data_IF_564751103118
#
_entry.id   IF_564751103118
#
_cell.length_a   1.000
_cell.length_b   1.000
_cell.length_c   1.000
_cell.angle_alpha   90.00
_cell.angle_beta   90.00
_cell.angle_gamma   90.00
#
_symmetry.space_group_name_H-M   'P 1'
#
loop_
_entity.id
_entity.type
_entity.pdbx_description
1 polymer ?
#
# COMPACT_ATOMS: atom_id res chain seq x y z
N UNK A 1 34.23 9.03 40.69
CA UNK A 1 34.44 8.04 39.64
C UNK A 1 32.87 7.65 38.67
N UNK A 2 32.27 8.48 38.73
CA UNK A 2 31.48 8.43 37.54
C UNK A 2 31.57 9.39 36.34
N UNK A 3 32.46 10.17 36.36
CA UNK A 3 33.05 10.61 34.97
C UNK A 3 34.18 9.77 34.60
N UNK A 4 34.83 8.72 35.24
CA UNK A 4 35.61 7.93 34.65
C UNK A 4 34.99 7.21 33.75
N UNK A 5 33.98 6.39 34.22
CA UNK A 5 33.14 5.38 33.91
C UNK A 5 32.40 5.55 32.26
N UNK A 6 32.17 7.49 32.35
CA UNK A 6 31.25 7.92 31.32
C UNK A 6 32.73 7.80 30.48
N UNK A 7 33.89 8.46 30.81
CA UNK A 7 35.11 8.56 29.50
C UNK A 7 35.28 7.39 29.36
N UNK A 8 35.27 6.01 29.87
CA UNK A 8 35.45 4.96 29.35
C UNK A 8 34.62 4.17 28.31
N UNK A 9 32.99 4.45 28.43
CA UNK A 9 32.60 4.26 27.78
C UNK A 9 32.32 5.25 26.42
N UNK A 10 32.81 5.76 26.71
CA UNK A 10 32.80 6.97 25.03
C UNK A 10 33.77 6.69 24.32
N UNK A 11 35.55 6.30 25.21
CA UNK A 11 36.57 5.82 24.89
C UNK A 11 35.93 4.59 23.94
N UNK A 12 35.10 3.72 24.29
CA UNK A 12 34.89 2.51 23.67
C UNK A 12 33.82 2.54 22.50
N UNK A 13 32.79 3.93 22.77
CA UNK A 13 32.40 3.80 21.14
C UNK A 13 32.57 4.58 20.30
N UNK A 14 33.78 5.42 20.47
CA UNK A 14 34.51 6.04 19.74
C UNK A 14 35.63 5.53 19.12
N UNK A 15 35.92 4.42 19.14
CA UNK A 15 37.58 3.82 19.01
C UNK A 15 37.09 3.69 17.51
N UNK A 16 37.92 3.99 16.75
CA UNK A 16 38.32 3.92 15.40
C UNK A 16 38.17 2.45 14.85
N UNK A 17 37.29 2.02 14.01
CA UNK A 17 37.47 0.80 13.54
C UNK A 17 38.40 0.51 12.42
N UNK A 18 39.51 -0.53 13.55
CA UNK A 18 40.43 -0.98 12.72
C UNK A 18 39.97 -2.12 11.68
N UNK A 19 40.07 -1.89 10.23
CA UNK A 19 39.84 -2.79 8.82
C UNK A 19 39.49 -4.03 9.39
N UNK A 20 38.75 -4.62 9.13
CA UNK A 20 38.30 -6.24 9.26
C UNK A 20 38.13 -6.70 10.68
N UNK A 21 37.99 -6.20 11.82
CA UNK A 21 37.87 -6.90 12.93
C UNK A 21 36.39 -6.43 13.50
N UNK A 22 35.35 -7.52 13.65
CA UNK A 22 33.96 -7.27 14.17
C UNK A 22 34.80 -6.90 15.81
N UNK A 23 33.60 -5.76 15.91
CA UNK A 23 33.41 -5.32 17.24
C UNK A 23 32.24 -5.96 18.32
N UNK A 24 31.72 -6.17 19.16
CA UNK A 24 31.03 -6.71 19.90
C UNK A 24 29.61 -5.84 19.72
N UNK A 25 29.93 -4.81 19.85
CA UNK A 25 28.71 -3.80 19.27
C UNK A 25 28.13 -3.72 17.78
N UNK A 26 28.60 -4.59 16.83
CA UNK A 26 28.36 -5.24 16.14
C UNK A 26 27.45 -6.21 15.36
N UNK A 27 27.47 -7.17 16.57
CA UNK A 27 26.13 -7.83 17.52
C UNK A 27 25.42 -7.44 17.76
N UNK A 28 25.12 -6.31 18.59
CA UNK A 28 23.97 -5.72 18.72
C UNK A 28 23.38 -4.90 18.04
N UNK A 29 23.89 -4.02 17.57
CA UNK A 29 23.63 -3.53 15.78
C UNK A 29 22.96 -4.45 14.74
N UNK A 30 23.31 -6.18 14.78
CA UNK A 30 22.44 -6.73 13.83
C UNK A 30 21.88 -7.44 14.40
N UNK A 31 21.90 -7.71 15.50
CA UNK A 31 20.46 -8.02 16.46
C UNK A 31 19.46 -7.41 16.28
N UNK A 32 19.27 -5.78 16.41
CA UNK A 32 18.20 -4.78 16.20
C UNK A 32 18.10 -4.42 15.19
N UNK A 33 19.09 -4.11 13.93
CA UNK A 33 18.64 -4.67 12.17
C UNK A 33 18.22 -5.92 12.50
N UNK A 34 18.25 -6.89 12.37
CA UNK A 34 17.61 -8.49 12.55
C UNK A 34 16.08 -8.06 12.56
N UNK A 35 16.31 -7.41 14.55
CA UNK A 35 14.94 -7.16 15.10
C UNK A 35 13.72 -6.74 14.02
N UNK A 36 14.50 -4.93 13.26
CA UNK A 36 13.80 -4.32 12.55
C UNK A 36 13.20 -4.81 11.65
N UNK A 37 14.04 -5.55 10.40
CA UNK A 37 13.67 -6.49 9.76
C UNK A 37 12.35 -7.35 9.81
N UNK A 38 12.48 -8.19 10.77
CA UNK A 38 11.17 -9.16 11.11
C UNK A 38 10.15 -8.40 11.29
N UNK A 39 10.33 -7.30 12.02
CA UNK A 39 8.93 -6.55 12.66
C UNK A 39 8.33 -5.50 11.07
N UNK A 40 9.31 -5.07 9.95
CA UNK A 40 8.84 -4.63 8.96
C UNK A 40 8.87 -5.42 8.21
N UNK A 41 9.32 -6.79 7.76
CA UNK A 41 8.81 -7.85 6.85
C UNK A 41 7.73 -8.55 7.11
N UNK A 42 7.61 -9.22 8.71
CA UNK A 42 6.08 -9.41 9.01
C UNK A 42 4.92 -9.62 8.67
N UNK A 43 4.14 -8.31 8.17
CA UNK A 43 3.48 -8.33 7.89
C UNK A 43 3.30 -8.65 6.31
N UNK A 44 4.54 -8.20 5.23
CA UNK A 44 4.26 -8.68 4.19
C UNK A 44 4.30 -9.99 3.98
N UNK A 45 4.85 -10.53 4.72
CA UNK A 45 5.28 -12.20 4.74
C UNK A 45 4.11 -12.97 5.14
N UNK A 46 3.17 -12.07 5.99
CA UNK A 46 2.16 -12.68 5.98
C UNK A 46 0.88 -13.10 5.48
N UNK A 47 0.76 -11.06 4.74
CA UNK A 47 -0.19 -11.24 3.55
C UNK A 47 0.33 -12.06 2.14
N UNK A 48 1.61 -12.35 2.32
CA UNK A 48 1.96 -13.69 1.23
C UNK A 48 1.59 -14.76 1.24
N UNK A 49 1.50 -15.38 2.66
CA UNK A 49 1.20 -16.26 3.14
C UNK A 49 -0.41 -16.32 3.22
N UNK A 50 -1.38 -15.04 3.73
CA UNK A 50 -2.73 -15.48 3.45
C UNK A 50 -3.26 -15.15 2.41
N UNK A 51 -2.66 -14.71 1.04
CA UNK A 51 -2.93 -14.56 0.48
C UNK A 51 -3.09 -16.24 -0.50
N UNK A 52 -2.54 -17.23 0.22
CA UNK A 52 -2.44 -18.77 -0.15
C UNK A 52 -3.60 -19.37 0.51
N UNK A 53 -4.12 -18.63 1.48
CA UNK A 53 -5.28 -19.16 2.65
C UNK A 53 -6.53 -18.96 1.34
N UNK A 54 -7.39 -20.45 1.98
CA UNK A 54 -9.15 -20.52 2.24
C UNK A 54 -9.48 -19.32 2.69
N UNK A 55 -10.92 -18.56 2.06
CA UNK A 55 -11.99 -17.44 2.55
C UNK A 55 -11.73 -17.86 4.23
N UNK A 56 -12.18 -19.21 4.21
CA UNK A 56 -12.60 -19.91 5.74
C UNK A 56 -11.00 -19.76 6.97
N UNK A 57 -9.63 -20.13 5.99
CA UNK A 57 -8.82 -20.04 6.69
C UNK A 57 -8.27 -18.73 7.32
N UNK A 58 -8.72 -17.59 6.32
CA UNK A 58 -8.38 -16.02 6.65
C UNK A 58 -9.22 -15.60 8.26
N UNK A 59 -10.51 -16.39 7.92
CA UNK A 59 -11.39 -15.79 9.11
C UNK A 59 -11.15 -16.99 10.29
N UNK A 60 -10.09 -17.61 10.58
CA UNK A 60 -10.01 -18.42 11.27
C UNK A 60 -9.54 -17.70 12.66
N UNK A 61 -10.06 -17.90 14.24
CA UNK A 61 -9.79 -17.18 15.33
C UNK A 61 -9.19 -18.61 15.73
N UNK A 62 -7.92 -18.36 16.67
CA UNK A 62 -6.94 -17.71 16.27
C UNK A 62 -6.10 -17.95 14.76
N UNK A 63 -5.21 -16.65 14.26
CA UNK A 63 -5.14 -16.76 13.34
C UNK A 63 -3.76 -17.89 13.11
N UNK A 64 -3.53 -18.31 12.13
CA UNK A 64 -2.56 -19.37 11.62
C UNK A 64 -1.35 -19.11 10.74
N UNK A 65 -0.46 -18.88 10.90
CA UNK A 65 0.21 -18.45 9.89
C UNK A 65 0.21 -19.24 8.59
N UNK A 66 0.73 -20.87 8.86
CA UNK A 66 0.97 -20.85 7.70
C UNK A 66 -0.40 -21.71 7.30
N UNK A 67 -0.46 -21.58 5.61
CA UNK A 67 -2.24 -21.65 4.59
C UNK A 67 -2.76 -23.32 4.95
N UNK A 68 -2.94 -23.68 5.92
CA UNK A 68 -3.68 -24.68 6.71
C UNK A 68 -5.05 -24.76 6.39
N UNK A 69 -5.77 -25.24 5.89
CA UNK A 69 -7.29 -25.53 5.46
C UNK A 69 -8.10 -26.18 6.49
N UNK A 70 -9.01 -25.99 7.04
CA UNK A 70 -9.81 -27.42 7.84
C UNK A 70 -10.26 -28.10 6.84
N UNK A 71 -10.30 -29.36 6.94
CA UNK A 71 -10.75 -30.52 6.22
C UNK A 71 -12.61 -30.67 6.17
N UNK A 72 -12.76 -30.52 4.77
CA UNK A 72 -14.08 -30.48 4.66
C UNK A 72 -14.86 -31.95 3.90
N UNK A 73 -15.65 -32.87 4.66
CA UNK A 73 -16.13 -34.19 3.46
C UNK A 73 -17.64 -33.71 3.52
N UNK A 74 -17.74 -34.03 2.21
CA UNK A 74 -19.36 -34.39 1.16
C UNK A 74 -20.00 -35.39 2.49
N UNK A 75 -21.17 -34.80 3.03
CA UNK A 75 -22.12 -35.69 3.72
C UNK A 75 -23.50 -36.28 3.41
N UNK A 76 -24.09 -37.17 2.90
CA UNK A 76 -25.00 -37.68 2.39
C UNK A 76 -26.23 -37.16 2.80
N UNK A 77 -27.26 -36.26 2.49
CA UNK A 77 -28.60 -35.56 2.95
C UNK A 77 -27.86 -33.88 3.38
N UNK A 78 -26.71 -33.51 3.40
CA UNK A 78 -26.51 -32.13 2.72
C UNK A 78 -25.76 -31.71 1.64
N UNK A 79 -26.23 -30.07 1.33
CA UNK A 79 -25.84 -29.84 0.45
C UNK A 79 -24.29 -28.91 0.27
N UNK A 80 -23.74 -28.96 1.32
CA UNK A 80 -22.88 -27.92 1.51
C UNK A 80 -21.71 -29.22 2.17
N UNK A 81 -20.61 -28.88 1.47
CA UNK A 81 -19.37 -29.95 2.45
C UNK A 81 -19.17 -29.62 3.59
N UNK A 82 -19.32 -30.42 5.08
CA UNK A 82 -19.32 -30.20 6.61
C UNK A 82 -17.71 -30.15 7.15
N UNK A 83 -17.41 -29.65 7.83
CA UNK A 83 -15.82 -29.60 8.50
C UNK A 83 -15.73 -30.66 9.62
N UNK A 84 -14.52 -31.22 9.08
CA UNK A 84 -13.89 -32.62 10.40
C UNK A 84 -13.49 -32.36 11.15
N UNK A 85 -14.00 -33.09 12.35
CA UNK A 85 -13.14 -32.66 13.94
C UNK A 85 -12.84 -33.86 14.51
N UNK A 86 -11.53 -33.87 15.04
CA UNK A 86 -11.45 -34.90 16.02
C UNK A 86 -12.50 -34.97 17.33
N UNK A 87 -12.70 -35.68 17.49
CA UNK A 87 -13.51 -35.83 18.88
C UNK A 87 -13.13 -36.58 19.89
N UNK A 88 -12.54 -36.43 21.19
CA UNK A 88 -12.67 -37.33 22.12
C UNK A 88 -13.81 -37.60 22.73
N UNK A 89 -13.86 -38.89 23.00
CA UNK A 89 -15.04 -39.73 23.18
C UNK A 89 -14.77 -40.00 25.08
N UNK A 90 -16.01 -40.50 25.45
CA UNK A 90 -15.46 -40.56 27.17
C UNK A 90 -14.80 -41.60 27.43
N UNK A 91 -14.66 -43.04 26.60
CA UNK A 91 -13.85 -43.91 26.80
C UNK A 91 -12.80 -43.92 25.75
N UNK A 92 -12.15 -42.12 25.72
CA UNK A 92 -10.74 -41.94 25.53
C UNK A 92 -10.15 -42.36 23.50
N UNK A 93 -11.72 -42.78 23.40
CA UNK A 93 -11.31 -43.13 22.08
C UNK A 93 -11.33 -42.07 20.99
N UNK A 94 -10.58 -41.64 20.07
CA UNK A 94 -11.13 -40.43 18.99
C UNK A 94 -11.77 -40.85 17.71
N UNK A 95 -12.86 -39.97 17.86
CA UNK A 95 -14.15 -40.13 16.50
C UNK A 95 -13.75 -38.91 15.52
N UNK A 96 -13.49 -39.60 14.34
CA UNK A 96 -13.63 -38.38 13.03
C UNK A 96 -15.09 -38.01 13.29
N UNK A 97 -15.95 -36.82 13.09
CA UNK A 97 -17.01 -36.04 12.97
C UNK A 97 -17.40 -34.85 12.59
N UNK A 98 -18.01 -34.94 11.21
CA UNK A 98 -18.30 -33.63 10.34
C UNK A 98 -19.52 -32.81 11.48
N UNK A 99 -18.90 -31.32 11.39
CA UNK A 99 -19.96 -30.70 12.30
C UNK A 99 -21.18 -29.77 11.17
N UNK A 100 -22.52 -30.38 11.55
CA UNK A 100 -23.92 -29.34 10.49
C UNK A 100 -23.75 -28.28 11.22
N UNK A 101 -23.85 -27.88 12.85
CA UNK A 101 -24.42 -26.44 12.74
C UNK A 101 -23.60 -26.11 14.45
N UNK A 102 -23.14 -25.11 15.02
CA UNK A 102 -22.59 -25.27 16.35
C UNK A 102 -24.05 -23.99 17.27
N UNK A 103 -24.90 -24.63 18.04
CA UNK A 103 -25.64 -24.39 19.21
C UNK A 103 -24.53 -23.78 20.73
N UNK A 104 -24.84 -23.02 20.88
CA UNK A 104 -24.13 -22.11 22.26
C UNK A 104 -22.66 -22.70 22.19
N UNK A 105 -22.59 -23.26 23.60
CA UNK A 105 -20.93 -24.10 24.32
C UNK A 105 -20.99 -25.41 23.03
N UNK A 106 -22.23 -26.17 22.33
CA UNK A 106 -22.35 -27.75 22.16
C UNK A 106 -21.92 -27.56 20.76
N UNK A 107 -21.52 -28.27 19.57
CA UNK A 107 -21.58 -28.68 18.18
C UNK A 107 -22.60 -29.69 17.95
N UNK A 108 -23.63 -29.53 17.02
CA UNK A 108 -24.40 -30.92 16.37
C UNK A 108 -23.45 -31.83 15.06
N UNK A 109 -23.20 -32.96 15.68
CA UNK A 109 -22.11 -33.32 14.70
C UNK A 109 -22.63 -34.34 13.93
N UNK A 110 -22.26 -34.67 12.93
CA UNK A 110 -22.68 -36.37 11.97
C UNK A 110 -21.85 -36.99 11.88
N UNK A 111 -21.76 -38.57 12.02
CA UNK A 111 -20.93 -39.53 11.30
C UNK A 111 -20.80 -39.49 10.25
N UNK A 112 -20.08 -39.16 9.10
CA UNK A 112 -19.76 -38.83 7.73
C UNK A 112 -20.36 -40.77 7.13
N UNK A 113 -19.74 -41.30 7.81
CA UNK A 113 -20.12 -43.01 7.70
C UNK A 113 -21.75 -43.67 7.46
N UNK A 114 -22.06 -43.11 8.93
CA UNK A 114 -23.60 -43.25 9.46
C UNK A 114 -24.42 -41.67 9.59
N UNK A 115 -24.46 -41.01 8.72
CA UNK A 115 -25.07 -39.98 8.27
C UNK A 115 -27.10 -39.88 9.44
N UNK A 116 -27.34 -40.69 9.76
CA UNK A 116 -28.41 -41.19 10.47
C UNK A 116 -28.62 -40.60 11.70
N UNK A 117 -27.24 -41.05 12.74
CA UNK A 117 -26.87 -40.26 13.83
C UNK A 117 -26.41 -38.97 13.89
N UNK A 118 -27.14 -38.24 14.58
CA UNK A 118 -26.62 -36.98 15.36
C UNK A 118 -26.43 -36.94 16.37
N UNK A 119 -25.31 -36.49 17.00
CA UNK A 119 -24.49 -36.21 18.22
C UNK A 119 -24.56 -35.28 18.61
N UNK A 120 -24.60 -34.74 19.65
CA UNK A 120 -24.25 -33.00 20.38
C UNK A 120 -22.80 -33.42 21.30
N UNK A 121 -22.03 -32.78 20.57
CA UNK A 121 -20.51 -32.34 21.43
C UNK A 121 -20.25 -31.12 21.94
N UNK A 122 -19.83 -31.21 23.38
CA UNK A 122 -19.04 -30.10 23.62
C UNK A 122 -17.99 -29.57 22.77
N UNK A 123 -17.51 -28.26 22.54
CA UNK A 123 -16.87 -27.19 21.84
C UNK A 123 -14.91 -27.42 22.00
N UNK A 124 -15.20 -27.45 23.33
CA UNK A 124 -13.95 -28.50 24.32
C UNK A 124 -13.23 -29.72 23.54
N UNK A 125 -14.27 -30.33 23.72
CA UNK A 125 -13.41 -31.77 23.08
C UNK A 125 -13.52 -32.26 21.86
N UNK A 126 -13.50 -31.08 21.17
CA UNK A 126 -12.93 -31.23 19.57
C UNK A 126 -11.78 -30.45 19.20
N UNK A 127 -11.21 -31.54 18.36
CA UNK A 127 -9.61 -30.44 17.91
C UNK A 127 -10.05 -30.75 15.80
N UNK A 128 -10.26 -29.49 15.24
CA UNK A 128 -10.08 -29.22 14.12
C UNK A 128 -8.97 -29.84 13.34
N UNK A 129 -9.31 -31.25 12.24
CA UNK A 129 -8.13 -31.26 11.36
C UNK A 129 -8.23 -30.50 10.23
N UNK A 130 -6.58 -30.23 10.31
CA UNK A 130 -6.03 -29.31 9.41
C UNK A 130 -4.94 -30.27 8.28
N UNK A 131 -5.33 -29.70 7.14
CA UNK A 131 -4.60 -29.99 6.00
C UNK A 131 -3.24 -28.88 5.36
N UNK A 132 -2.29 -28.76 4.91
CA UNK A 132 -1.39 -27.93 4.31
C UNK A 132 -2.03 -28.17 2.88
N UNK A 133 -3.12 -26.81 2.13
CA UNK A 133 -3.42 -26.55 1.11
C UNK A 133 -3.24 -25.21 0.50
N UNK A 134 -2.64 -25.24 -0.58
CA UNK A 134 -2.71 -23.62 -1.16
C UNK A 134 -3.40 -23.56 -1.87
N UNK A 135 -3.86 -22.50 -1.56
CA UNK A 135 -5.10 -22.03 -2.73
C UNK A 135 -4.93 -20.94 -3.78
N UNK A 136 -4.26 -21.61 -5.05
CA UNK A 136 -3.90 -21.48 -6.24
C UNK A 136 -5.25 -20.51 -6.98
N UNK A 137 -6.35 -20.76 -6.64
CA UNK A 137 -7.59 -20.23 -7.56
C UNK A 137 -7.61 -19.10 -6.74
N UNK A 138 -7.13 -18.30 -5.60
CA UNK A 138 -6.85 -16.79 -5.39
C UNK A 138 -6.54 -16.04 -6.45
N UNK A 139 -5.51 -16.60 -6.49
CA UNK A 139 -5.04 -16.22 -8.30
C UNK A 139 -5.52 -15.91 -9.48
N UNK A 140 -6.03 -16.90 -9.92
CA UNK A 140 -6.72 -17.78 -10.75
C UNK A 140 -7.81 -17.16 -11.68
N UNK A 141 -8.70 -17.24 -10.05
CA UNK A 141 -10.18 -16.67 -10.47
C UNK A 141 -10.20 -15.45 -10.82
N UNK A 142 -9.66 -14.22 -9.81
CA UNK A 142 -9.72 -13.30 -10.67
C UNK A 142 -9.01 -12.80 -11.77
N UNK A 143 -8.25 -13.66 -12.29
CA UNK A 143 -7.60 -13.17 -13.82
C UNK A 143 -8.83 -13.71 -15.02
N UNK A 144 -9.82 -14.60 -14.69
CA UNK A 144 -10.95 -15.14 -15.21
C UNK A 144 -12.01 -14.78 -15.16
N UNK A 145 -12.30 -14.48 -14.18
CA UNK A 145 -13.82 -13.67 -14.08
C UNK A 145 -13.77 -12.36 -14.67
N UNK A 146 -12.32 -11.12 -14.38
CA UNK A 146 -12.92 -9.70 -14.21
C UNK A 146 -11.66 -9.38 -15.49
N UNK A 147 -11.74 -8.54 -16.08
CA UNK A 147 -10.34 -8.28 -17.50
C UNK A 147 -9.68 -7.07 -16.69
N UNK A 148 -9.01 -8.53 -15.73
CA UNK A 148 -8.02 -7.82 -15.09
C UNK A 148 -6.95 -7.11 -15.62
N UNK A 149 -6.18 -7.38 -16.92
CA UNK A 149 -5.55 -7.28 -17.83
C UNK A 149 -5.73 -5.23 -18.44
N UNK A 150 -7.08 -5.30 -18.63
CA UNK A 150 -8.00 -3.92 -18.96
C UNK A 150 -7.90 -3.05 -17.49
N UNK A 151 -8.28 -3.63 -16.74
CA UNK A 151 -8.00 -3.34 -15.86
C UNK A 151 -6.36 -2.30 -14.87
N UNK A 152 -5.29 -3.27 -15.32
CA UNK A 152 -4.10 -3.04 -15.09
C UNK A 152 -3.36 -2.44 -16.16
N UNK A 153 -3.59 -2.40 -17.24
CA UNK A 153 -3.26 -1.47 -18.06
C UNK A 153 -3.90 0.24 -17.73
N UNK A 154 -5.32 0.12 -17.58
CA UNK A 154 -5.61 1.58 -17.54
C UNK A 154 -5.09 2.03 -16.11
N UNK A 155 -4.74 1.38 -14.87
CA UNK A 155 -4.12 2.02 -13.83
C UNK A 155 -2.85 2.46 -14.25
N UNK A 156 -1.99 1.55 -14.80
CA UNK A 156 -0.61 1.70 -15.49
C UNK A 156 -0.35 2.81 -16.28
N UNK A 157 -1.47 3.20 -17.45
CA UNK A 157 -1.64 4.75 -17.91
C UNK A 157 -2.09 5.59 -17.33
N UNK A 158 -2.99 5.43 -16.16
CA UNK A 158 -3.59 7.04 -15.23
C UNK A 158 -1.82 7.18 -14.82
N UNK A 159 -1.38 6.16 -14.35
CA UNK A 159 -0.35 6.50 -13.42
C UNK A 159 1.18 6.98 -13.85
N UNK A 160 0.98 6.44 -15.07
CA UNK A 160 2.61 6.98 -15.91
C UNK A 160 2.29 8.51 -16.21
N UNK A 161 1.06 8.64 -16.92
CA UNK A 161 0.90 9.94 -17.94
C UNK A 161 0.55 10.95 -16.56
N UNK A 162 -0.06 10.51 -15.60
CA UNK A 162 -0.05 12.05 -14.65
C UNK A 162 1.06 11.93 -14.00
N UNK A 163 2.09 10.89 -13.89
CA UNK A 163 4.02 11.39 -12.82
C UNK A 163 4.21 12.17 -13.97
N UNK A 164 3.94 11.86 -15.58
CA UNK A 164 5.07 12.68 -16.00
C UNK A 164 4.77 14.35 -16.11
N UNK A 165 3.11 14.41 -16.08
CA UNK A 165 2.51 15.73 -16.05
C UNK A 165 2.68 16.73 -15.11
N UNK A 166 2.46 15.36 -13.82
CA UNK A 166 2.87 16.23 -12.12
C UNK A 166 4.87 16.60 -12.44
N UNK A 167 5.38 15.41 -12.80
CA UNK A 167 6.79 16.17 -12.70
C UNK A 167 6.98 17.28 -13.75
N UNK A 168 6.70 17.41 -14.78
CA UNK A 168 6.71 18.67 -15.86
C UNK A 168 6.09 20.09 -15.15
N UNK A 169 4.92 19.89 -14.53
CA UNK A 169 4.37 20.92 -14.34
C UNK A 169 4.94 21.54 -12.68
N UNK A 170 4.79 20.33 -12.24
CA UNK A 170 5.67 21.13 -10.44
C UNK A 170 7.03 21.45 -10.69
N UNK A 171 7.47 20.74 -11.35
CA UNK A 171 9.24 21.31 -11.54
C UNK A 171 9.09 22.84 -12.58
N UNK A 172 8.59 23.16 -13.83
CA UNK A 172 8.31 24.14 -13.45
C UNK A 172 8.17 25.30 -13.14
N UNK A 173 6.88 25.21 -12.58
CA UNK A 173 6.10 25.99 -11.14
C UNK A 173 7.42 26.06 -10.19
N UNK A 174 8.06 25.24 -9.71
CA UNK A 174 8.88 25.38 -8.82
C UNK A 174 10.15 26.06 -9.21
N UNK A 175 10.53 25.92 -10.31
CA UNK A 175 11.94 26.66 -11.01
C UNK A 175 11.30 27.91 -11.06
N UNK A 176 10.12 27.93 -11.21
CA UNK A 176 10.12 30.01 -11.45
C UNK A 176 9.68 30.61 -10.43
N UNK A 177 9.19 29.87 -9.33
CA UNK A 177 9.35 29.99 -7.73
C UNK A 177 10.18 30.29 -7.29
N UNK A 178 11.94 29.23 -7.74
CA UNK A 178 12.66 29.24 -7.14
C UNK A 178 14.06 30.08 -7.48
N UNK A 179 14.18 30.49 -9.14
CA UNK A 179 14.96 31.34 -9.70
C UNK A 179 14.48 32.38 -9.86
N UNK A 180 13.44 32.53 -10.36
CA UNK A 180 12.72 34.00 -10.90
C UNK A 180 12.61 35.13 -9.42
N UNK A 181 12.96 36.64 -9.42
CA UNK A 181 12.45 37.41 -8.84
C UNK A 181 11.82 38.17 -9.42
N UNK A 182 10.12 38.19 -8.95
CA UNK A 182 8.95 38.53 -9.28
C UNK A 182 8.09 39.23 -8.31
N UNK A 183 7.61 40.14 -8.38
CA UNK A 183 6.34 41.03 -7.81
C UNK A 183 5.29 39.90 -7.38
N UNK A 184 5.19 39.35 -6.38
CA UNK A 184 4.07 38.43 -5.98
C UNK A 184 4.28 36.95 -5.28
N UNK A 185 5.64 36.85 -6.04
CA UNK A 185 6.40 36.09 -5.53
C UNK A 185 5.92 34.91 -4.44
N UNK A 186 6.03 35.53 -3.46
CA UNK A 186 5.86 35.81 -2.11
C UNK A 186 4.29 35.46 -1.56
N UNK A 187 3.70 35.41 -2.18
CA UNK A 187 2.11 35.81 -2.31
C UNK A 187 1.93 34.14 -2.62
N UNK A 188 2.26 34.34 -4.10
CA UNK A 188 1.96 32.64 -4.83
C UNK A 188 2.32 31.50 -4.04
N UNK A 189 3.31 31.69 -3.51
CA UNK A 189 4.01 30.82 -2.69
C UNK A 189 3.72 30.36 -1.43
N UNK A 190 3.05 31.24 -0.61
CA UNK A 190 1.79 31.63 0.38
C UNK A 190 0.95 30.86 0.20
N UNK A 191 0.08 30.55 -1.29
CA UNK A 191 -0.79 30.24 -1.63
C UNK A 191 -0.63 28.80 -2.33
N UNK A 192 0.10 28.81 -2.24
CA UNK A 192 0.87 26.94 -2.80
C UNK A 192 0.72 26.10 -1.67
N UNK A 193 1.57 27.08 -0.29
CA UNK A 193 1.77 26.32 1.07
C UNK A 193 0.25 26.21 1.66
N UNK A 194 -0.81 27.21 1.58
CA UNK A 194 -1.90 27.37 1.79
C UNK A 194 -2.87 25.84 1.35
N UNK A 195 -3.00 25.78 0.52
CA UNK A 195 -3.49 24.73 -0.16
C UNK A 195 -3.05 23.30 0.12
N UNK A 196 -2.25 23.21 1.21
CA UNK A 196 -1.67 22.23 1.95
C UNK A 196 -2.59 21.33 3.15
N UNK A 197 -3.46 23.10 3.90
CA UNK A 197 -3.70 22.76 4.97
C UNK A 197 -5.24 22.63 4.84
N UNK A 198 -5.63 22.11 3.14
CA UNK A 198 -7.38 22.09 2.76
C UNK A 198 -7.48 20.47 2.52
N UNK A 199 -8.01 19.52 3.71
CA UNK A 199 -8.04 18.08 3.23
C UNK A 199 -8.74 17.81 1.81
N UNK A 200 -7.78 16.60 1.87
CA UNK A 200 -8.36 16.22 0.32
C UNK A 200 -9.84 16.26 0.21
N UNK A 201 -10.22 15.91 1.10
CA UNK A 201 -11.56 14.57 1.33
C UNK A 201 -13.04 16.14 1.25
N UNK A 202 -12.42 17.08 1.18
CA UNK A 202 -13.66 18.29 1.29
C UNK A 202 -13.55 19.01 -0.02
N UNK A 203 -12.42 18.73 -0.77
CA UNK A 203 -12.25 19.54 -2.19
C UNK A 203 -12.72 18.17 -3.30
N UNK A 204 -12.97 17.05 -2.88
CA UNK A 204 -13.74 15.62 -3.67
C UNK A 204 -15.08 16.81 -4.81
N UNK A 205 -15.53 17.05 -3.90
CA UNK A 205 -17.34 17.42 -4.43
C UNK A 205 -17.17 18.74 -5.18
N UNK A 206 -16.12 19.95 -4.81
CA UNK A 206 -16.35 20.87 -5.78
C UNK A 206 -15.15 20.10 -7.44
N UNK A 207 -14.10 19.33 -7.09
CA UNK A 207 -14.01 18.66 -8.14
C UNK A 207 -14.28 18.13 -8.96
N UNK A 208 -15.28 17.32 -8.82
CA UNK A 208 -16.40 16.57 -9.17
C UNK A 208 -16.79 17.59 -10.42
N UNK A 209 -17.70 18.83 -9.84
CA UNK A 209 -18.69 19.65 -10.67
C UNK A 209 -18.05 20.42 -11.47
N UNK A 210 -16.62 20.48 -11.37
CA UNK A 210 -14.90 21.20 -11.84
C UNK A 210 -15.14 19.97 -13.44
N UNK A 211 -15.00 18.87 -13.00
CA UNK A 211 -14.51 17.81 -14.22
C UNK A 211 -15.74 17.74 -14.97
N UNK A 212 -16.75 17.41 -14.19
CA UNK A 212 -18.41 17.47 -14.95
C UNK A 212 -18.60 18.27 -15.95
N UNK A 213 -18.90 19.99 -15.47
CA UNK A 213 -18.54 21.37 -16.39
C UNK A 213 -17.78 20.92 -17.59
N UNK A 214 -16.45 19.84 -17.53
CA UNK A 214 -15.46 20.25 -18.62
C UNK A 214 -15.76 18.85 -19.21
N UNK A 215 -17.27 18.09 -18.92
CA UNK A 215 -17.24 17.24 -19.79
C UNK A 215 -16.35 15.87 -19.85
N UNK A 216 -15.52 15.63 -18.60
CA UNK A 216 -14.42 15.11 -18.62
C UNK A 216 -14.48 13.73 -17.53
N UNK A 217 -16.24 13.80 -16.66
CA UNK A 217 -16.53 12.60 -16.27
C UNK A 217 -16.48 11.15 -16.70
N UNK A 218 -16.10 10.42 -16.80
CA UNK A 218 -16.00 8.79 -16.68
C UNK A 218 -15.04 8.73 -18.05
N UNK A 219 -13.66 9.90 -17.87
CA UNK A 219 -12.99 9.22 -18.52
C UNK A 219 -11.58 9.42 -17.58
N UNK A 220 -10.59 8.89 -18.80
CA UNK A 220 -9.27 8.65 -17.96
C UNK A 220 -8.25 10.04 -17.55
N UNK A 221 -8.72 11.36 -18.42
CA UNK A 221 -8.16 12.57 -18.36
C UNK A 221 -9.30 13.12 -17.52
N UNK A 222 -9.95 12.63 -17.08
CA UNK A 222 -10.83 13.68 -15.69
C UNK A 222 -9.82 12.44 -14.66
N UNK A 223 -9.83 11.21 -14.57
CA UNK A 223 -9.06 11.14 -13.47
C UNK A 223 -7.04 11.88 -13.44
N UNK A 224 -6.88 11.72 -14.50
CA UNK A 224 -5.17 12.35 -14.51
C UNK A 224 -5.06 13.81 -14.45
N UNK A 225 -6.30 14.56 -14.47
CA UNK A 225 -5.97 16.13 -15.05
C UNK A 225 -5.87 16.65 -13.44
N UNK A 226 -6.79 16.67 -12.86
CA UNK A 226 -7.61 17.31 -11.41
C UNK A 226 -6.18 17.40 -10.20
N UNK A 227 -5.04 16.52 -10.15
CA UNK A 227 -4.31 15.86 -9.42
C UNK A 227 -2.93 16.38 -10.03
N UNK A 228 -2.93 16.61 -11.01
CA UNK A 228 -1.60 16.98 -12.28
C UNK A 228 -0.42 18.11 -11.43
N UNK A 229 -1.02 18.94 -10.70
CA UNK A 229 -0.53 19.90 -10.13
C UNK A 229 -0.32 19.66 -8.64
N UNK A 230 0.57 19.50 -8.00
CA UNK A 230 0.18 19.04 -6.54
C UNK A 230 1.23 20.07 -5.86
N UNK A 231 0.98 20.80 -4.58
CA UNK A 231 1.43 21.84 -3.56
C UNK A 231 2.46 21.12 -3.21
N UNK A 232 2.60 19.64 -2.80
CA UNK A 232 3.50 18.98 -2.23
C UNK A 232 4.77 18.85 -3.16
N UNK A 233 4.83 18.87 -4.46
CA UNK A 233 5.58 18.54 -5.10
C UNK A 233 6.50 19.84 -5.79
N UNK A 234 5.28 20.68 -5.80
CA UNK A 234 5.66 22.34 -6.29
C UNK A 234 7.18 22.42 -5.31
N UNK A 235 6.55 22.64 -3.68
CA UNK A 235 7.11 23.11 -2.71
C UNK A 235 8.77 22.11 -2.52
N UNK A 236 8.37 20.83 -2.77
CA UNK A 236 9.71 20.13 -2.50
C UNK A 236 10.52 20.41 -3.60
N UNK A 237 10.31 20.83 -5.14
CA UNK A 237 11.08 20.84 -5.68
C UNK A 237 11.89 22.09 -5.77
N UNK A 238 10.76 23.48 -5.38
CA UNK A 238 11.23 24.47 -4.92
C UNK A 238 12.22 24.37 -4.37
N UNK A 239 11.93 23.80 -2.76
CA UNK A 239 13.24 24.31 -1.81
C UNK A 239 14.79 23.38 -2.31
N UNK A 240 14.63 22.02 -3.18
CA UNK A 240 15.58 21.79 -3.55
C UNK A 240 16.61 22.59 -4.45
N UNK A 241 16.15 23.37 -5.38
CA UNK A 241 16.03 23.93 -6.53
C UNK A 241 16.89 25.84 -5.91
N UNK A 242 16.89 25.91 -4.54
CA UNK A 242 17.30 26.58 -4.01
C UNK A 242 18.58 26.35 -3.04
N UNK A 243 18.74 24.88 -3.25
CA UNK A 243 20.21 25.08 -2.73
C UNK A 243 21.21 24.57 -3.97
N UNK A 244 20.89 24.96 -5.17
CA UNK A 244 21.97 24.61 -6.63
C UNK A 244 22.40 25.80 -6.57
N UNK A 245 23.73 25.92 -6.78
CA UNK A 245 24.68 26.96 -6.86
C UNK A 245 24.04 28.05 -8.00
N UNK A 246 23.90 29.05 -7.50
CA UNK A 246 23.41 30.42 -8.74
C UNK A 246 24.75 30.77 -9.78
N UNK A 247 25.50 30.51 -9.08
CA UNK A 247 26.85 30.43 -10.33
C UNK A 247 26.96 30.30 -11.58
N UNK A 248 26.22 28.50 -11.32
CA UNK A 248 25.56 27.74 -12.63
C UNK A 248 24.76 28.32 -13.33
N UNK A 249 23.87 29.09 -12.89
CA UNK A 249 22.79 29.89 -13.43
C UNK A 249 22.93 31.09 -14.12
N UNK A 250 23.97 31.72 -13.39
CA UNK A 250 24.77 32.87 -13.80
C UNK A 250 25.83 32.55 -14.96
N UNK A 251 26.37 31.87 -14.80
CA UNK A 251 26.69 31.16 -16.13
C UNK A 251 26.60 31.08 -17.11
N UNK A 252 25.79 30.13 -17.32
CA UNK A 252 24.62 29.85 -18.56
C UNK A 252 24.07 31.39 -18.96
N UNK A 253 23.72 32.19 -18.46
CA UNK A 253 23.05 33.83 -19.10
C UNK A 253 24.06 34.33 -19.31
N UNK A 254 25.26 34.70 -19.00
CA UNK A 254 26.20 34.88 -19.29
C UNK A 254 26.92 34.47 -21.35
N UNK A 255 26.33 33.34 -21.08
CA UNK A 255 27.00 32.36 -22.28
C UNK A 255 25.39 32.55 -23.18
N UNK A 256 24.76 33.81 -22.59
CA UNK A 256 23.73 34.08 -23.58
C UNK A 256 22.73 32.57 -24.02
N UNK A 257 22.68 31.55 -22.74
CA UNK A 257 21.61 30.16 -22.94
C UNK A 257 20.24 30.99 -22.75
N UNK A 258 19.15 30.68 -23.27
CA UNK A 258 17.69 31.16 -22.91
C UNK A 258 17.34 30.52 -21.57
N UNK A 259 16.18 31.18 -20.85
CA UNK A 259 15.75 30.34 -19.70
C UNK A 259 15.43 29.81 -19.70
N UNK A 260 14.89 29.23 -21.07
CA UNK A 260 14.45 27.60 -21.66
C UNK A 260 15.50 26.24 -21.89
N UNK A 261 16.37 27.29 -22.05
CA UNK A 261 18.06 25.89 -22.05
C UNK A 261 18.22 26.10 -20.80
N UNK A 262 18.11 26.87 -19.98
CA UNK A 262 18.74 26.70 -18.74
C UNK A 262 17.81 25.70 -18.10
N UNK A 263 16.54 26.23 -17.73
CA UNK A 263 15.66 25.15 -16.81
C UNK A 263 16.20 23.43 -17.32
N UNK A 264 15.71 23.22 -18.78
CA UNK A 264 15.96 22.08 -18.98
C UNK A 264 17.48 21.27 -19.22
N UNK A 265 18.48 22.16 -19.27
CA UNK A 265 19.73 21.58 -19.72
C UNK A 265 20.63 21.81 -18.54
N UNK A 266 20.75 22.61 -17.38
CA UNK A 266 20.99 22.89 -16.17
C UNK A 266 20.20 22.75 -15.24
N UNK A 267 19.21 23.32 -14.48
CA UNK A 267 18.52 23.10 -13.50
C UNK A 267 17.64 21.96 -13.32
N UNK A 268 17.09 21.30 -14.18
CA UNK A 268 16.23 20.45 -14.70
C UNK A 268 17.05 18.91 -14.01
N UNK A 269 18.46 18.46 -14.87
CA UNK A 269 19.51 17.30 -14.83
C UNK A 269 20.00 17.96 -13.50
N UNK A 270 20.14 18.83 -12.82
CA UNK A 270 20.69 19.32 -11.03
C UNK A 270 19.93 18.35 -9.95
N UNK A 271 18.21 18.91 -10.50
CA UNK A 271 17.32 18.73 -9.55
C UNK A 271 16.77 17.06 -9.71
N UNK A 272 17.37 16.11 -10.44
CA UNK A 272 16.98 14.83 -11.22
C UNK A 272 16.42 14.01 -9.50
N UNK A 273 17.68 14.07 -8.01
CA UNK A 273 17.58 13.33 -7.28
C UNK A 273 16.28 13.78 -6.81
N UNK A 274 15.73 15.00 -6.91
CA UNK A 274 14.57 15.45 -6.02
C UNK A 274 13.24 15.20 -6.96
N UNK A 275 13.58 15.47 -8.41
CA UNK A 275 12.56 14.56 -9.48
C UNK A 275 12.33 13.38 -8.81
N UNK A 276 13.06 12.32 -8.75
CA UNK A 276 13.00 11.03 -8.89
C UNK A 276 12.19 10.74 -7.34
N UNK A 277 12.68 11.60 -6.03
CA UNK A 277 11.68 11.16 -5.18
C UNK A 277 10.59 11.70 -5.26
N UNK A 278 9.85 13.02 -5.69
CA UNK A 278 8.42 13.27 -6.85
C UNK A 278 7.62 12.76 -7.23
N UNK A 279 8.74 11.84 -7.86
CA UNK A 279 8.35 10.46 -9.22
C UNK A 279 7.60 8.92 -8.20
N UNK A 280 8.34 8.43 -6.70
CA UNK A 280 8.22 7.10 -6.44
C UNK A 280 6.99 8.06 -5.73
N UNK A 281 6.67 9.25 -5.43
CA UNK A 281 5.75 9.58 -4.20
C UNK A 281 3.92 9.98 -5.31
N UNK A 282 4.46 10.01 -6.75
CA UNK A 282 3.23 10.72 -7.59
C UNK A 282 3.28 9.09 -8.20
N UNK A 283 4.09 8.19 -8.12
CA UNK A 283 3.35 7.06 -8.25
C UNK A 283 2.82 5.83 -7.42
N UNK A 284 3.23 6.04 -6.02
CA UNK A 284 2.45 5.66 -4.91
C UNK A 284 1.19 6.16 -4.94
N UNK A 285 1.12 7.59 -4.78
CA UNK A 285 -0.39 8.26 -4.69
C UNK A 285 -1.37 7.74 -6.00
N UNK A 286 -1.10 7.73 -6.81
CA UNK A 286 -1.51 7.49 -7.87
C UNK A 286 -2.25 5.83 -7.94
N UNK A 287 -1.49 4.79 -8.27
CA UNK A 287 -1.45 3.66 -7.68
C UNK A 287 -2.60 3.49 -6.85
N UNK A 288 -1.96 3.65 -5.28
CA UNK A 288 -3.44 3.35 -4.43
C UNK A 288 -4.33 4.29 -4.37
N UNK A 289 -4.84 5.27 -5.47
CA UNK A 289 -5.59 6.06 -5.39
C UNK A 289 -6.78 5.39 -5.84
N UNK A 290 -7.90 5.36 -4.84
CA UNK A 290 -9.04 4.35 -4.97
C UNK A 290 -10.55 5.50 -5.30
N UNK A 291 -10.45 6.15 -4.12
CA UNK A 291 -11.43 7.13 -3.92
C UNK A 291 -12.09 8.42 -5.29
N UNK A 292 -10.66 8.70 -5.80
CA UNK A 292 -10.81 9.57 -6.74
C UNK A 292 -12.03 8.75 -7.88
N UNK A 293 -10.88 7.87 -8.47
CA UNK A 293 -11.03 6.64 -9.94
C UNK A 293 -12.94 6.52 -9.40
N UNK A 294 -13.14 5.87 -8.49
CA UNK A 294 -14.39 5.43 -7.82
C UNK A 294 -15.28 6.86 -8.33
N UNK A 295 -15.15 8.28 -7.65
CA UNK A 295 -16.54 8.86 -8.00
C UNK A 295 -16.53 9.19 -9.54
N UNK A 296 -15.30 9.52 -10.45
CA UNK A 296 -15.16 9.81 -11.50
C UNK A 296 -15.92 8.91 -12.56
N UNK A 297 -15.02 7.80 -12.75
CA UNK A 297 -15.45 6.47 -13.09
C UNK A 297 -17.12 5.44 -12.98
N UNK A 298 -17.47 5.94 -11.76
CA UNK A 298 -18.76 5.30 -11.41
C UNK A 298 -19.84 5.63 -11.10
N UNK A 299 -19.89 7.13 -10.82
CA UNK A 299 -21.08 7.68 -10.71
C UNK A 299 -22.07 8.16 -11.47
N UNK A 300 -21.82 7.35 -12.41
CA UNK A 300 -22.19 7.81 -14.39
C UNK A 300 -23.27 6.44 -14.36
N UNK A 301 -22.91 5.14 -14.31
CA UNK A 301 -23.72 4.29 -14.90
C UNK A 301 -25.00 3.92 -13.78
N UNK A 302 -25.33 4.29 -12.18
CA UNK A 302 -26.76 4.44 -11.73
C UNK A 302 -27.79 5.25 -11.62
N UNK A 303 -27.10 6.50 -11.52
CA UNK A 303 -27.36 8.03 -11.71
C UNK A 303 -28.26 8.23 -13.42
N UNK A 304 -27.80 7.60 -14.09
CA UNK A 304 -28.86 7.31 -15.63
C UNK A 304 -29.87 6.39 -15.52
N UNK A 305 -29.65 5.33 -14.94
CA UNK A 305 -30.96 4.39 -14.99
C UNK A 305 -31.80 4.30 -13.56
N UNK A 306 -32.11 5.48 -12.93
CA UNK A 306 -32.88 5.98 -12.04
C UNK A 306 -33.79 7.21 -12.73
N UNK A 307 -33.40 7.91 -13.82
CA UNK A 307 -33.78 9.12 -14.31
C UNK A 307 -34.64 8.64 -15.62
N UNK A 308 -34.31 7.29 -15.98
CA UNK A 308 -35.43 7.11 -16.83
C UNK A 308 -36.80 5.74 -16.41
#
# INVERSE_FOLDING_TARGET
NMSETTSRIIKIATKKRYKNKYHWTDYFSYFYLFLGVLLMFGPVVWLGLSSLKTLAGIQEYPPTILPLSQIQVDVEGYDKPLPIFNVTQEDGSVKQLAQIKRIGINAKMVDPLNPGETVKVPIDKREKIREFKIQWQNYVDPLRKYDFLLYFKNSTFITVVATIITLIINSMAAYALSIYEFRGKNFALVFVIGTLLIPLTIILVPVFYVVANFGMINSLWGVILPGAATPTGVFLLRQYMLTLPRELIEAARMDHASEWAIYWRVVLPLSIPAIAVLAIFSIMWRWNDFLWPLICLLYTSDAADEAI
#
